data_IF_407719841512
#
_entry.id   IF_407719841512
#
_cell.length_a   1.000
_cell.length_b   1.000
_cell.length_c   1.000
_cell.angle_alpha   90.00
_cell.angle_beta   90.00
_cell.angle_gamma   90.00
#
_symmetry.space_group_name_H-M   'P 1'
#
loop_
_entity.id
_entity.type
_entity.pdbx_description
1 polymer ?
#
# COMPACT_ATOMS: atom_id res chain seq x y z
N UNK A 1 48.34 29.20 -35.00
CA UNK A 1 48.00 28.75 -33.42
C UNK A 1 46.58 28.80 -32.51
N UNK A 2 45.94 30.02 -33.11
CA UNK A 2 44.83 30.37 -32.13
C UNK A 2 43.47 29.40 -32.58
N UNK A 3 43.63 28.85 -33.59
CA UNK A 3 42.68 27.82 -33.98
C UNK A 3 42.21 26.73 -33.66
N UNK A 4 43.65 25.62 -32.55
CA UNK A 4 43.84 24.55 -31.75
C UNK A 4 42.86 24.84 -30.74
N UNK A 5 43.38 26.19 -29.59
CA UNK A 5 42.40 26.16 -28.27
C UNK A 5 40.98 26.06 -28.44
N UNK A 6 40.11 27.04 -29.74
CA UNK A 6 39.23 27.12 -29.85
C UNK A 6 38.42 25.61 -29.67
N UNK A 7 38.91 24.94 -30.89
CA UNK A 7 38.48 23.53 -30.72
C UNK A 7 38.78 22.71 -29.83
N UNK A 8 39.71 22.61 -29.01
CA UNK A 8 39.68 21.77 -27.90
C UNK A 8 38.65 22.63 -26.57
N UNK A 9 38.37 23.88 -26.66
CA UNK A 9 37.48 24.58 -25.41
C UNK A 9 35.90 23.89 -26.14
N UNK A 10 35.68 23.81 -27.17
CA UNK A 10 34.20 23.27 -27.68
C UNK A 10 33.90 21.87 -27.64
N UNK A 11 34.93 20.90 -27.78
CA UNK A 11 34.87 19.53 -27.38
C UNK A 11 35.25 19.84 -25.92
N UNK A 12 35.61 19.81 -24.82
CA UNK A 12 35.55 19.93 -23.70
C UNK A 12 33.71 20.13 -23.29
N UNK A 13 33.53 21.29 -23.40
CA UNK A 13 32.33 21.51 -23.74
C UNK A 13 30.89 20.51 -23.81
N UNK A 14 31.51 20.16 -24.67
CA UNK A 14 30.38 18.86 -24.91
C UNK A 14 30.22 17.70 -24.55
N UNK A 15 31.53 17.59 -23.60
CA UNK A 15 31.75 16.48 -22.90
C UNK A 15 31.28 16.39 -21.81
N UNK A 16 30.79 18.05 -21.08
CA UNK A 16 30.57 18.54 -19.70
C UNK A 16 29.26 18.02 -19.81
N UNK A 17 28.52 18.80 -21.21
CA UNK A 17 26.88 18.85 -21.31
C UNK A 17 26.39 17.30 -21.47
N UNK A 18 27.21 16.43 -22.48
CA UNK A 18 26.68 14.92 -22.27
C UNK A 18 26.53 13.74 -21.00
N UNK A 19 27.59 14.97 -20.03
CA UNK A 19 27.93 13.85 -18.79
C UNK A 19 26.73 14.42 -17.99
N UNK A 20 26.24 15.27 -17.99
CA UNK A 20 25.34 16.23 -16.80
C UNK A 20 23.96 15.50 -17.34
N UNK A 21 23.72 15.15 -18.74
CA UNK A 21 22.73 14.63 -19.40
C UNK A 21 22.44 13.23 -18.78
N UNK A 22 23.46 12.55 -18.58
CA UNK A 22 23.49 11.21 -18.34
C UNK A 22 23.54 10.85 -17.04
N UNK A 23 23.49 12.02 -16.31
CA UNK A 23 23.61 11.87 -14.67
C UNK A 23 22.18 12.61 -13.95
N UNK A 24 21.38 13.33 -14.92
CA UNK A 24 19.76 13.42 -14.87
C UNK A 24 18.59 12.30 -14.74
N UNK A 25 19.33 10.90 -15.59
CA UNK A 25 18.22 10.03 -15.84
C UNK A 25 18.11 9.29 -14.66
N UNK A 26 18.88 9.30 -13.24
CA UNK A 26 19.10 8.08 -12.50
C UNK A 26 18.06 8.28 -11.19
N UNK A 27 17.45 9.34 -11.52
CA UNK A 27 16.79 9.65 -10.44
C UNK A 27 15.01 9.32 -10.37
N UNK A 28 14.74 8.19 -11.18
CA UNK A 28 13.34 7.39 -11.23
C UNK A 28 13.44 6.69 -9.81
N UNK A 29 13.47 7.90 -9.04
CA UNK A 29 12.64 6.28 -7.66
C UNK A 29 11.96 5.78 -7.94
N UNK A 30 11.44 4.70 -8.03
CA UNK A 30 10.49 3.56 -7.60
C UNK A 30 9.32 4.15 -6.62
N UNK A 31 8.34 4.76 -6.86
CA UNK A 31 7.58 5.19 -5.98
C UNK A 31 6.80 3.67 -5.72
N UNK A 32 7.23 2.89 -4.75
CA UNK A 32 6.35 2.08 -4.34
C UNK A 32 5.28 2.42 -3.29
N UNK A 33 4.21 2.19 -4.06
CA UNK A 33 2.80 2.58 -3.44
C UNK A 33 2.65 1.40 -1.84
N UNK A 34 2.46 2.26 -0.97
CA UNK A 34 2.08 1.28 0.58
C UNK A 34 0.90 1.51 1.18
N UNK A 35 0.25 0.80 1.33
CA UNK A 35 -0.90 0.46 1.75
C UNK A 35 -0.77 -0.31 3.00
N UNK A 36 -2.26 0.21 3.67
CA UNK A 36 -2.43 -0.75 4.92
C UNK A 36 -4.23 -0.97 5.44
N UNK A 37 -4.47 -1.40 6.37
CA UNK A 37 -5.94 -1.54 6.02
C UNK A 37 -5.50 -1.86 7.73
N UNK A 38 -6.67 -1.22 8.57
CA UNK A 38 -6.88 -1.06 9.98
C UNK A 38 -7.62 -2.27 10.73
N UNK A 39 -8.01 -3.19 11.14
CA UNK A 39 -9.46 -3.55 12.33
C UNK A 39 -9.50 -3.44 13.48
N UNK A 40 -10.69 -3.07 13.74
CA UNK A 40 -11.23 -2.88 15.25
C UNK A 40 -11.90 -3.49 15.65
N UNK A 41 -12.81 -3.43 17.03
CA UNK A 41 -13.96 -3.73 17.52
C UNK A 41 -15.13 -3.64 16.38
N UNK A 42 -16.58 -4.26 16.79
CA UNK A 42 -17.58 -3.91 16.32
C UNK A 42 -17.45 -3.47 14.93
N UNK A 43 -17.05 -4.21 13.82
CA UNK A 43 -16.48 -3.80 12.79
C UNK A 43 -15.88 -2.24 11.75
N UNK A 44 -15.42 -1.62 13.12
CA UNK A 44 -14.91 -0.55 13.08
C UNK A 44 -13.49 -0.69 12.02
N UNK A 45 -13.03 -0.05 11.08
CA UNK A 45 -11.54 -0.47 10.11
C UNK A 45 -11.42 0.96 9.68
N UNK A 46 -10.59 0.87 9.33
CA UNK A 46 -9.91 1.72 8.15
C UNK A 46 -9.26 1.04 7.65
N UNK A 47 -8.63 2.34 5.98
CA UNK A 47 -7.94 1.81 5.17
C UNK A 47 -6.71 2.92 4.38
N UNK A 48 -6.21 2.44 4.01
CA UNK A 48 -5.21 3.49 3.29
C UNK A 48 -4.19 2.62 1.96
N UNK A 49 -3.64 3.75 1.38
CA UNK A 49 -3.06 2.79 0.08
C UNK A 49 -2.32 4.27 -0.63
N UNK A 50 -1.65 3.97 -1.87
CA UNK A 50 -0.93 4.66 -2.00
C UNK A 50 -0.53 5.74 -1.21
N UNK A 51 0.56 5.34 -0.44
CA UNK A 51 1.15 6.43 0.58
C UNK A 51 2.50 5.94 0.00
N UNK A 52 3.43 7.05 0.39
CA UNK A 52 5.07 6.28 -0.03
C UNK A 52 5.87 5.60 0.94
N UNK A 53 5.15 5.15 2.38
CA UNK A 53 5.72 4.54 3.06
C UNK A 53 4.85 3.90 4.08
N UNK A 54 5.16 2.76 4.65
CA UNK A 54 4.55 1.43 4.97
C UNK A 54 4.05 2.33 6.20
N UNK A 55 4.95 2.87 7.14
CA UNK A 55 4.89 3.39 8.66
C UNK A 55 3.41 4.92 8.40
N UNK A 56 4.28 5.73 7.60
CA UNK A 56 2.88 6.69 6.46
C UNK A 56 1.22 5.74 6.66
N UNK A 57 1.09 4.90 5.62
CA UNK A 57 0.31 4.20 5.51
C UNK A 57 -0.57 3.52 6.41
N UNK A 58 -0.32 2.88 7.30
CA UNK A 58 -0.35 2.66 8.96
C UNK A 58 -1.31 3.57 9.64
N UNK A 59 0.01 4.47 10.32
CA UNK A 59 -0.77 5.64 10.66
C UNK A 59 -2.18 6.32 10.08
N UNK A 60 -1.79 6.45 9.05
CA UNK A 60 -3.24 6.76 7.89
C UNK A 60 -4.73 5.66 8.47
N UNK A 61 -4.62 4.68 7.91
CA UNK A 61 -5.64 3.62 8.21
C UNK A 61 -6.06 3.40 9.83
N UNK A 62 -4.75 3.33 10.76
CA UNK A 62 -5.70 3.67 12.39
C UNK A 62 -6.09 4.97 12.58
N UNK A 63 -5.80 5.87 11.93
CA UNK A 63 -6.74 6.92 12.30
C UNK A 63 -7.99 7.25 11.83
N UNK A 64 -8.49 6.46 11.03
CA UNK A 64 -9.76 5.77 10.41
C UNK A 64 -10.35 5.09 11.41
N UNK A 65 -9.63 4.00 11.77
CA UNK A 65 -10.15 3.23 12.54
C UNK A 65 -10.63 3.48 14.15
N UNK A 66 -11.88 3.32 14.41
CA UNK A 66 -11.97 3.96 15.91
C UNK A 66 -11.58 2.82 17.29
N UNK A 67 -11.83 3.18 17.86
CA UNK A 67 -11.16 2.24 19.41
C UNK A 67 -9.81 1.80 18.78
N UNK A 68 -9.50 0.94 19.67
CA UNK A 68 -8.31 0.17 19.58
C UNK A 68 -7.83 -0.84 18.29
N UNK A 69 -7.76 -0.40 17.57
CA UNK A 69 -6.89 -0.93 15.99
C UNK A 69 -5.99 -1.29 16.14
N UNK A 70 -5.84 -2.64 14.96
CA UNK A 70 -4.55 -3.27 14.55
C UNK A 70 -4.39 -2.97 13.20
N UNK A 71 -3.24 -2.67 12.79
CA UNK A 71 -2.71 -2.06 11.30
C UNK A 71 -2.05 -3.20 10.80
N UNK A 72 -2.14 -3.56 9.39
CA UNK A 72 -1.80 -4.69 8.76
C UNK A 72 -1.39 -4.11 7.45
N UNK A 73 -0.27 -4.25 6.75
CA UNK A 73 0.52 -3.42 5.70
C UNK A 73 -0.56 -4.70 4.33
N UNK A 74 -0.77 -3.43 3.24
CA UNK A 74 -0.91 -4.76 2.07
C UNK A 74 0.48 -4.02 1.17
N UNK A 75 0.96 -5.22 0.90
CA UNK A 75 2.19 -4.90 -0.25
C UNK A 75 1.64 -5.59 -1.86
N UNK A 76 1.15 -5.48 -2.85
CA UNK A 76 0.54 -5.61 -3.80
C UNK A 76 -0.42 -6.94 -3.29
N UNK A 77 -1.23 -6.75 -2.62
CA UNK A 77 -2.38 -7.33 -1.69
C UNK A 77 -3.49 -6.27 -1.64
N UNK A 78 -4.51 -7.68 -1.11
CA UNK A 78 -5.37 -6.87 -1.24
C UNK A 78 -6.12 -7.59 0.69
N UNK A 79 -6.56 -6.48 1.64
CA UNK A 79 -7.18 -7.12 2.82
C UNK A 79 -8.57 -7.00 2.27
N UNK A 80 -9.17 -7.66 3.40
CA UNK A 80 -11.02 -7.94 3.70
C UNK A 80 -11.24 -8.45 4.92
N UNK A 81 -12.50 -7.30 5.26
CA UNK A 81 -12.80 -7.69 6.91
C UNK A 81 -14.36 -8.27 6.72
N UNK A 82 -14.57 -9.00 7.34
CA UNK A 82 -16.03 -10.36 7.64
C UNK A 82 -15.91 -10.22 8.95
N UNK A 83 -17.83 -9.53 8.93
CA UNK A 83 -17.76 -9.48 10.01
C UNK A 83 -19.09 -10.28 10.55
N UNK A 84 -19.62 -10.56 12.04
CA UNK A 84 -21.17 -11.49 12.28
C UNK A 84 -22.22 -10.08 12.44
N UNK A 85 -23.35 -10.31 11.24
CA UNK A 85 -24.20 -9.07 11.34
C UNK A 85 -25.35 -9.52 12.44
N UNK A 86 -24.81 -10.49 12.46
CA UNK A 86 -26.22 -11.41 14.07
C UNK A 86 -25.38 -10.61 15.40
N UNK A 87 -24.23 -10.39 15.34
CA UNK A 87 -23.34 -10.00 16.91
C UNK A 87 -22.42 -9.04 15.76
N UNK A 88 -22.49 -8.06 15.94
CA UNK A 88 -21.18 -6.75 14.66
C UNK A 88 -19.92 -7.07 16.38
N UNK A 89 -20.30 -6.85 17.12
CA UNK A 89 -18.80 -7.00 18.17
C UNK A 89 -19.16 -8.28 18.40
N UNK A 90 -18.99 -9.66 18.18
CA UNK A 90 -18.52 -10.09 18.33
C UNK A 90 -17.28 -11.33 17.47
N UNK A 91 -17.82 -12.17 16.36
CA UNK A 91 -17.03 -12.86 15.55
C UNK A 91 -16.86 -12.12 14.45
N UNK A 92 -15.61 -11.64 13.94
CA UNK A 92 -14.96 -11.38 13.13
C UNK A 92 -13.91 -12.08 12.51
N UNK A 93 -13.37 -12.12 11.10
CA UNK A 93 -12.14 -12.58 10.26
C UNK A 93 -11.68 -11.24 9.63
N UNK A 94 -10.52 -11.39 9.46
CA UNK A 94 -9.71 -10.31 8.24
C UNK A 94 -8.30 -11.08 7.68
N UNK A 95 -8.34 -10.89 6.30
CA UNK A 95 -7.41 -11.36 5.65
C UNK A 95 -6.49 -10.53 4.99
N UNK A 96 -5.40 -10.82 4.77
CA UNK A 96 -4.71 -10.56 3.64
C UNK A 96 -3.68 -11.13 2.67
N UNK A 97 -4.41 -10.81 1.13
CA UNK A 97 -3.97 -12.20 0.17
C UNK A 97 -3.48 -11.21 -1.47
N UNK A 98 -3.04 -11.66 -2.03
CA UNK A 98 -2.51 -11.17 -3.44
C UNK A 98 -3.82 -11.15 -4.20
N UNK A 99 -4.82 -11.97 -4.25
CA UNK A 99 -5.92 -11.33 -4.98
C UNK A 99 -7.63 -11.63 -4.04
N UNK A 100 -8.18 -10.54 -4.39
CA UNK A 100 -9.09 -9.86 -3.48
C UNK A 100 -10.21 -10.91 -3.11
N UNK A 101 -10.09 -11.88 -4.34
CA UNK A 101 -11.03 -13.38 -3.97
C UNK A 101 -10.86 -14.06 -3.31
N UNK A 102 -9.41 -14.38 -2.69
CA UNK A 102 -8.36 -15.17 -1.71
C UNK A 102 -8.79 -14.53 -0.48
N UNK A 103 -9.03 -13.30 -0.39
CA UNK A 103 -9.15 -11.86 0.83
C UNK A 103 -10.44 -12.11 1.61
N UNK A 104 -11.27 -12.08 0.55
CA UNK A 104 -12.63 -11.94 0.86
C UNK A 104 -13.20 -13.78 1.22
N UNK A 105 -12.70 -14.78 0.57
CA UNK A 105 -13.16 -16.03 1.06
C UNK A 105 -12.51 -16.32 2.26
N UNK A 106 -11.26 -15.93 2.63
CA UNK A 106 -10.32 -15.95 4.09
C UNK A 106 -11.09 -15.27 4.99
N UNK A 107 -11.22 -14.27 4.73
CA UNK A 107 -11.95 -13.37 5.94
C UNK A 107 -13.17 -13.97 6.52
N UNK A 108 -14.01 -13.82 5.59
CA UNK A 108 -15.58 -15.17 5.59
C UNK A 108 -14.92 -16.37 6.36
N UNK A 109 -14.16 -17.09 6.12
CA UNK A 109 -14.15 -18.47 6.49
C UNK A 109 -13.53 -18.02 7.86
N UNK A 110 -12.69 -17.45 8.29
CA UNK A 110 -11.75 -16.85 9.41
C UNK A 110 -13.36 -16.38 10.78
N UNK A 111 -14.16 -15.60 10.30
CA UNK A 111 -15.28 -15.04 10.57
C UNK A 111 -16.59 -16.31 11.40
N UNK A 112 -16.78 -17.12 10.68
CA UNK A 112 -17.37 -18.51 10.84
C UNK A 112 -16.38 -19.47 11.84
N UNK A 113 -15.36 -19.58 11.60
CA UNK A 113 -14.27 -20.28 12.64
C UNK A 113 -13.99 -19.58 13.70
N UNK A 114 -14.20 -18.82 13.84
CA UNK A 114 -14.47 -17.92 15.33
C UNK A 114 -15.88 -17.93 16.01
N UNK A 115 -16.94 -18.39 15.28
CA UNK A 115 -18.13 -18.63 16.00
C UNK A 115 -19.05 -17.49 15.13
N UNK A 116 -19.10 -16.88 14.23
CA UNK A 116 -19.59 -16.13 13.24
C UNK A 116 -21.03 -16.86 12.76
N UNK A 117 -22.18 -16.42 13.26
CA UNK A 117 -23.43 -17.03 12.51
C UNK A 117 -24.18 -16.47 10.97
N UNK A 118 -23.89 -14.90 10.92
CA UNK A 118 -24.43 -14.23 9.80
C UNK A 118 -22.84 -13.59 9.40
N UNK A 119 -21.76 -14.56 9.03
CA UNK A 119 -20.88 -13.63 8.41
C UNK A 119 -20.57 -12.68 7.20
N UNK A 120 -20.61 -11.53 6.99
CA UNK A 120 -20.82 -10.73 5.50
C UNK A 120 -19.20 -10.17 5.57
N UNK A 121 -18.71 -9.46 4.48
CA UNK A 121 -17.67 -8.89 4.26
C UNK A 121 -18.42 -7.35 4.64
N UNK A 122 -17.42 -6.75 5.58
CA UNK A 122 -17.72 -5.52 5.92
C UNK A 122 -17.16 -4.71 5.58
N UNK A 123 -15.83 -4.42 4.92
CA UNK A 123 -14.93 -3.93 4.24
C UNK A 123 -13.94 -4.83 3.32
N UNK A 124 -13.22 -4.15 2.16
CA UNK A 124 -12.56 -4.32 1.35
C UNK A 124 -11.33 -3.33 0.68
N UNK A 125 -10.44 -3.42 0.62
CA UNK A 125 -9.16 -3.05 0.21
C UNK A 125 -8.13 -3.27 -0.59
N UNK A 126 -7.39 -2.96 -1.57
CA UNK A 126 -6.53 -3.09 -2.08
C UNK A 126 -4.99 -2.29 -2.67
N UNK A 127 -3.64 -2.53 -2.51
CA UNK A 127 -3.36 -1.90 -2.83
C UNK A 127 -3.37 -1.38 -4.34
N UNK A 128 -2.69 -0.47 -4.70
CA UNK A 128 -2.95 0.02 -6.11
C UNK A 128 -2.44 -1.32 -7.08
N UNK A 129 -1.74 -2.24 -6.74
CA UNK A 129 -1.04 -3.17 -7.69
C UNK A 129 -1.75 -4.74 -7.29
N UNK A 130 -2.83 -4.65 -6.43
CA UNK A 130 -2.94 -6.10 -5.82
C UNK A 130 -4.21 -6.58 -6.82
#
# INVERSE_FOLDING_TARGET
>A
MIVSTVVAQRRALFILALTVLVGATRFASESWAAGAFAVGKCGSYGQAYDYPEEAAARAAALKQCKGECKAVTMKRACAALAVDMANPCGAHGYAVKPKISSSLNAATKKCYEFGGKECVIRAWACDARG
#
